data_IF_762483488053
#
_entry.id   IF_762483488053
#
_cell.length_a   1.000
_cell.length_b   1.000
_cell.length_c   1.000
_cell.angle_alpha   90.00
_cell.angle_beta   90.00
_cell.angle_gamma   90.00
#
_symmetry.space_group_name_H-M   'P 1'
#
loop_
_entity.id
_entity.type
_entity.pdbx_description
1 polymer ?
#
# COMPACT_ATOMS: atom_id res chain seq x y z
N UNK A 1 -2.35 -18.13 15.46
CA UNK A 1 -1.44 -17.12 14.16
C UNK A 1 -0.52 -17.64 13.63
N UNK A 2 -0.82 -19.22 12.82
CA UNK A 2 -0.47 -19.88 12.18
C UNK A 2 1.00 -19.60 11.60
N UNK A 3 0.39 -18.43 10.86
CA UNK A 3 1.92 -17.62 10.26
C UNK A 3 3.08 -17.11 10.71
N UNK A 4 3.06 -16.96 12.35
CA UNK A 4 3.86 -16.86 13.15
C UNK A 4 4.61 -17.24 13.48
N UNK A 5 4.13 -18.56 13.61
CA UNK A 5 4.83 -19.87 14.09
C UNK A 5 5.35 -20.56 13.30
N UNK A 6 5.73 -20.21 11.65
CA UNK A 6 6.15 -20.84 10.33
C UNK A 6 7.89 -20.88 10.89
N UNK A 7 8.44 -19.77 11.09
CA UNK A 7 9.75 -20.04 10.96
C UNK A 7 10.22 -21.06 12.01
N UNK A 8 9.46 -21.54 13.21
CA UNK A 8 9.49 -22.79 14.39
C UNK A 8 9.20 -24.24 13.52
N UNK A 9 7.94 -24.07 12.71
CA UNK A 9 7.35 -25.40 12.41
C UNK A 9 8.26 -26.54 12.13
N UNK A 10 8.37 -27.70 12.83
CA UNK A 10 9.11 -28.32 12.50
C UNK A 10 10.51 -28.58 12.82
N UNK A 11 10.95 -27.00 13.53
CA UNK A 11 11.87 -27.35 14.17
C UNK A 11 12.39 -28.16 15.41
N UNK A 12 13.87 -28.45 15.65
CA UNK A 12 13.91 -29.31 17.23
C UNK A 12 14.38 -28.25 17.85
N UNK A 13 14.11 -27.10 17.69
CA UNK A 13 14.43 -25.84 18.72
C UNK A 13 13.58 -25.03 18.54
N UNK A 14 12.87 -24.81 19.45
CA UNK A 14 11.84 -23.77 19.48
C UNK A 14 12.19 -22.64 20.03
N UNK A 15 11.70 -21.58 18.75
CA UNK A 15 12.79 -20.53 18.96
C UNK A 15 11.58 -19.20 18.89
N UNK A 16 11.54 -17.64 19.26
CA UNK A 16 10.38 -17.25 18.79
C UNK A 16 10.88 -16.46 17.34
N UNK A 17 10.38 -16.41 16.62
CA UNK A 17 10.25 -15.61 15.34
C UNK A 17 10.61 -14.34 15.63
N UNK A 18 11.85 -14.07 14.22
CA UNK A 18 12.31 -12.70 14.31
C UNK A 18 11.48 -11.60 14.27
N UNK A 19 11.88 -10.05 14.75
CA UNK A 19 10.86 -9.77 15.29
C UNK A 19 10.38 -8.79 13.84
N UNK A 20 11.52 -8.82 12.52
CA UNK A 20 11.04 -8.78 11.13
C UNK A 20 10.00 -9.52 10.54
N UNK A 21 10.29 -10.49 10.86
CA UNK A 21 9.15 -11.44 10.23
C UNK A 21 7.87 -11.73 11.05
N UNK A 22 7.45 -10.98 12.42
CA UNK A 22 6.69 -10.67 12.49
C UNK A 22 5.86 -9.73 12.35
N UNK A 23 6.81 -7.98 12.27
CA UNK A 23 5.83 -7.31 11.56
C UNK A 23 5.47 -7.17 10.36
N UNK A 24 6.16 -8.28 8.99
CA UNK A 24 5.91 -8.33 7.97
C UNK A 24 4.74 -9.09 8.08
N UNK A 25 4.59 -10.35 8.37
CA UNK A 25 3.10 -11.20 8.88
C UNK A 25 1.83 -10.37 9.04
N UNK A 26 2.42 -9.59 10.47
CA UNK A 26 1.14 -8.69 10.96
C UNK A 26 0.46 -7.61 9.96
N UNK A 27 1.58 -7.13 9.49
CA UNK A 27 1.51 -6.10 8.44
C UNK A 27 0.82 -6.43 7.65
N UNK A 28 0.26 -8.10 6.95
CA UNK A 28 0.06 -8.33 5.68
C UNK A 28 -1.11 -8.95 6.00
N UNK A 29 -1.34 -9.74 7.64
CA UNK A 29 -2.23 -10.34 7.64
C UNK A 29 -3.58 -9.37 8.18
N UNK A 30 -2.88 -7.72 8.48
CA UNK A 30 -4.00 -6.40 9.12
C UNK A 30 -4.57 -6.14 7.78
N UNK A 31 -3.72 -5.97 6.61
CA UNK A 31 -4.28 -5.35 5.69
C UNK A 31 -5.20 -6.26 5.10
N UNK A 32 -4.91 -8.17 5.06
CA UNK A 32 -5.51 -9.23 4.19
C UNK A 32 -6.89 -9.00 4.86
N UNK A 33 -6.97 -8.64 6.15
CA UNK A 33 -8.43 -9.00 7.29
C UNK A 33 -9.48 -7.52 6.58
N UNK A 34 -8.61 -6.43 6.52
CA UNK A 34 -9.46 -5.18 6.17
C UNK A 34 -10.04 -5.31 4.52
N UNK A 35 -9.28 -6.05 4.03
CA UNK A 35 -9.96 -6.23 2.44
C UNK A 35 -10.78 -7.07 2.41
N UNK A 36 -10.41 -8.08 3.15
CA UNK A 36 -11.65 -9.03 3.52
C UNK A 36 -13.12 -8.54 4.02
N UNK A 37 -12.75 -7.85 5.29
CA UNK A 37 -13.93 -6.86 5.62
C UNK A 37 -14.76 -6.23 4.47
N UNK A 38 -13.80 -5.56 3.87
CA UNK A 38 -14.54 -4.55 2.84
C UNK A 38 -15.27 -5.47 1.81
N UNK A 39 -14.67 -6.62 1.27
CA UNK A 39 -15.08 -7.61 -0.06
C UNK A 39 -16.41 -8.23 1.09
N UNK A 40 -16.34 -8.58 1.92
CA UNK A 40 -17.73 -9.10 2.02
C UNK A 40 -18.59 -8.58 2.65
N UNK A 41 -18.22 -6.96 3.12
CA UNK A 41 -19.68 -6.06 3.41
C UNK A 41 -20.79 -5.66 2.27
N UNK A 42 -22.16 -5.82 2.45
CA UNK A 42 -23.02 -5.09 1.52
C UNK A 42 -22.52 -4.05 0.95
N UNK A 43 -22.16 -4.36 -0.45
CA UNK A 43 -22.40 -3.24 -1.74
C UNK A 43 -23.20 -1.77 -2.01
N UNK A 44 -25.01 -2.54 -1.18
CA UNK A 44 -25.47 -1.59 -0.88
C UNK A 44 -25.86 -0.96 0.21
N UNK A 45 -26.18 0.48 0.22
CA UNK A 45 -26.07 1.59 -0.73
C UNK A 45 -24.66 1.82 -0.86
N UNK A 46 -24.56 2.04 -2.86
CA UNK A 46 -22.85 2.04 -3.34
C UNK A 46 -22.06 3.10 -2.25
N UNK A 47 -22.84 4.49 -1.83
CA UNK A 47 -22.01 5.75 -1.39
C UNK A 47 -21.20 5.03 -0.17
N UNK A 48 -22.22 4.06 0.32
CA UNK A 48 -22.09 3.23 1.86
C UNK A 48 -20.71 2.58 1.68
N UNK A 49 -20.50 1.85 0.77
CA UNK A 49 -19.59 0.72 0.53
C UNK A 49 -18.15 1.61 0.28
N UNK A 50 -18.09 2.61 -0.57
CA UNK A 50 -17.22 3.70 -1.07
C UNK A 50 -16.48 4.46 0.18
N UNK A 51 -17.56 4.30 1.07
CA UNK A 51 -17.00 5.30 2.60
C UNK A 51 -16.01 4.35 3.72
N UNK A 52 -16.45 3.16 3.16
CA UNK A 52 -16.04 2.06 4.02
C UNK A 52 -14.58 1.64 3.65
N UNK A 53 -14.91 1.62 2.12
CA UNK A 53 -13.19 1.14 1.19
C UNK A 53 -12.69 2.34 1.92
N UNK A 54 -12.78 3.53 2.08
CA UNK A 54 -11.90 4.76 2.44
C UNK A 54 -11.47 4.31 3.35
N UNK A 55 -12.17 4.05 4.07
CA UNK A 55 -12.14 4.33 5.73
C UNK A 55 -10.82 3.10 6.36
N UNK A 56 -11.92 2.16 5.67
CA UNK A 56 -10.76 0.79 6.06
C UNK A 56 -9.12 0.80 5.30
N UNK A 57 -9.41 1.38 4.06
CA UNK A 57 -8.17 0.70 3.55
C UNK A 57 -6.80 1.81 3.82
N UNK A 58 -7.42 3.17 3.44
CA UNK A 58 -6.74 4.25 3.43
C UNK A 58 -6.10 4.85 2.66
N UNK A 59 -5.81 3.65 1.50
CA UNK A 59 -4.27 4.01 0.78
C UNK A 59 -5.01 4.70 -1.13
N UNK A 60 -6.25 5.31 -0.79
CA UNK A 60 -6.98 5.85 -1.49
C UNK A 60 -6.43 5.80 -3.51
N UNK A 61 -6.45 4.45 -3.71
CA UNK A 61 -5.42 4.05 -4.79
C UNK A 61 -6.86 3.38 -5.61
N UNK A 62 -7.01 4.33 -7.13
CA UNK A 62 -8.12 3.29 -8.09
C UNK A 62 -7.73 1.94 -8.20
N UNK A 63 -6.45 1.89 -8.51
CA UNK A 63 -6.38 0.97 -8.98
C UNK A 63 -6.30 -0.34 -7.79
N UNK A 64 -6.37 -0.44 -6.66
CA UNK A 64 -6.44 -1.40 -5.73
C UNK A 64 -8.30 -1.23 -5.17
N UNK A 65 -9.01 -0.37 -5.65
CA UNK A 65 -10.57 -0.06 -5.67
C UNK A 65 -11.04 -1.30 -6.52
N UNK A 66 -10.72 -0.82 -8.13
CA UNK A 66 -11.00 -1.69 -8.84
C UNK A 66 -10.89 -3.34 -8.79
N UNK A 67 -9.53 -3.88 -8.23
CA UNK A 67 -9.50 -5.06 -7.58
C UNK A 67 -10.49 -5.50 -6.45
N UNK A 68 -10.71 -4.47 -5.46
CA UNK A 68 -12.16 -4.84 -4.55
C UNK A 68 -13.08 -5.24 -5.29
N UNK A 69 -13.35 -4.29 -6.15
CA UNK A 69 -14.59 -4.26 -7.25
C UNK A 69 -14.75 -5.64 -7.58
N UNK A 70 -13.62 -6.27 -8.39
CA UNK A 70 -13.90 -7.35 -8.65
C UNK A 70 -13.48 -8.82 -8.23
N UNK A 71 -12.85 -8.35 -7.56
CA UNK A 71 -13.43 -9.47 -5.85
C UNK A 71 -14.49 -9.70 -4.99
N UNK A 72 -15.28 -8.28 -4.93
CA UNK A 72 -16.49 -8.66 -4.98
C UNK A 72 -17.28 -9.21 -5.66
N UNK A 73 -16.86 -9.19 -7.15
CA UNK A 73 -17.97 -9.52 -8.41
C UNK A 73 -19.23 -9.03 -9.17
N UNK A 74 -18.90 -7.24 -9.01
CA UNK A 74 -19.94 -6.89 -9.13
C UNK A 74 -19.90 -6.70 -10.95
N UNK A 75 -20.65 -6.19 -11.50
CA UNK A 75 -21.40 -6.06 -12.75
C UNK A 75 -20.44 -4.52 -13.07
N UNK A 76 -20.04 -4.70 -14.48
CA UNK A 76 -19.08 -3.45 -15.11
C UNK A 76 -19.96 -1.89 -14.68
N UNK A 77 -21.64 -1.98 -14.64
CA UNK A 77 -22.27 -0.93 -14.57
C UNK A 77 -22.04 -0.37 -13.28
N UNK A 78 -22.78 -1.53 -12.33
CA UNK A 78 -21.94 -0.89 -10.98
C UNK A 78 -20.30 -0.60 -10.52
N UNK A 79 -19.90 -1.40 -11.18
CA UNK A 79 -18.69 -0.68 -10.81
C UNK A 79 -18.11 0.44 -11.51
N UNK A 80 -18.59 0.81 -12.56
CA UNK A 80 -18.17 2.06 -12.88
C UNK A 80 -18.60 3.19 -12.17
N UNK A 81 -20.14 2.93 -11.72
CA UNK A 81 -21.00 4.03 -10.77
C UNK A 81 -20.33 4.24 -9.13
N UNK A 82 -19.47 2.93 -8.98
CA UNK A 82 -18.46 2.83 -7.75
C UNK A 82 -17.25 3.86 -7.95
N UNK A 83 -16.65 3.43 -9.01
CA UNK A 83 -16.00 4.17 -9.56
C UNK A 83 -15.81 5.66 -9.73
N UNK A 84 -16.87 6.26 -10.52
CA UNK A 84 -17.37 7.58 -9.80
C UNK A 84 -17.65 8.00 -8.65
N UNK A 85 -18.02 7.33 -7.85
CA UNK A 85 -18.25 8.02 -6.18
C UNK A 85 -17.07 8.51 -5.80
N UNK A 86 -16.19 7.26 -6.03
CA UNK A 86 -14.81 6.95 -5.38
C UNK A 86 -14.15 8.12 -5.79
N UNK A 87 -14.11 8.48 -7.19
CA UNK A 87 -13.23 9.81 -7.31
C UNK A 87 -14.13 10.97 -7.00
N UNK A 88 -15.42 10.97 -6.94
CA UNK A 88 -15.57 11.82 -6.26
C UNK A 88 -15.47 12.52 -4.72
N UNK A 89 -15.24 11.51 -3.81
CA UNK A 89 -14.34 11.26 -2.64
C UNK A 89 -12.95 11.46 -2.30
N UNK A 90 -12.26 11.23 -3.33
CA UNK A 90 -10.85 11.94 -3.33
C UNK A 90 -10.70 13.30 -3.10
N UNK A 91 -10.28 13.87 -2.47
CA UNK A 91 -9.49 15.37 -2.52
C UNK A 91 -9.75 15.90 -3.57
N UNK A 92 -10.33 17.15 -4.14
CA UNK A 92 -10.29 17.41 -5.37
C UNK A 92 -8.96 17.97 -5.72
N UNK A 93 -8.14 18.05 -6.51
CA UNK A 93 -7.02 18.85 -7.07
C UNK A 93 -7.42 20.11 -7.21
N UNK A 94 -6.35 20.80 -6.50
CA UNK A 94 -6.70 22.65 -6.85
C UNK A 94 -7.10 22.77 -8.16
N UNK A 95 -8.36 23.11 -8.74
CA UNK A 95 -8.39 23.92 -9.69
C UNK A 95 -8.26 24.93 -10.26
N UNK A 96 -7.13 25.43 -10.62
CA UNK A 96 -6.49 26.38 -10.86
C UNK A 96 -5.85 26.53 -11.95
N UNK A 97 -7.17 27.52 -12.85
CA UNK A 97 -6.53 27.75 -14.12
C UNK A 97 -5.51 28.33 -14.65
N UNK A 98 -4.46 28.62 -15.09
CA UNK A 98 -3.64 29.15 -16.28
C UNK A 98 -2.49 30.14 -14.78
N UNK A 99 -0.90 29.04 -14.66
CA UNK A 99 0.05 29.95 -15.11
C UNK A 99 1.35 29.14 -14.33
N UNK A 100 2.69 29.10 -15.47
CA UNK A 100 4.03 29.10 -15.00
C UNK A 100 4.19 28.62 -13.30
N UNK A 101 4.69 27.81 -13.14
CA UNK A 101 6.07 27.75 -12.65
C UNK A 101 6.22 26.40 -12.11
N UNK A 102 7.28 25.77 -12.86
CA UNK A 102 8.21 24.34 -13.10
C UNK A 102 8.93 24.31 -11.34
N UNK A 103 7.61 23.30 -10.97
CA UNK A 103 8.50 22.62 -9.21
C UNK A 103 9.19 20.83 -9.76
N UNK A 104 10.58 21.44 -10.32
CA UNK A 104 11.57 19.95 -10.44
C UNK A 104 11.17 19.27 -9.15
N UNK A 105 10.80 18.13 -9.17
CA UNK A 105 11.29 17.10 -8.71
C UNK A 105 12.40 16.24 -8.89
N UNK A 106 13.71 16.82 -8.74
CA UNK A 106 14.87 16.61 -8.75
C UNK A 106 14.86 15.20 -8.20
N UNK A 107 15.51 14.34 -9.80
CA UNK A 107 16.05 12.93 -9.70
C UNK A 107 17.25 13.19 -9.15
N UNK A 108 18.02 12.09 -8.09
CA UNK A 108 18.88 12.48 -7.64
C UNK A 108 19.99 12.37 -9.01
N UNK A 109 21.00 13.52 -9.46
CA UNK A 109 21.70 13.57 -10.05
C UNK A 109 23.05 12.57 -9.79
N UNK A 110 23.75 11.78 -10.88
CA UNK A 110 24.95 10.72 -10.84
C UNK A 110 25.53 10.79 -9.42
N UNK A 111 26.29 12.54 -9.53
CA UNK A 111 27.55 12.87 -9.00
C UNK A 111 27.36 12.52 -7.49
N UNK A 112 26.00 12.92 -6.87
CA UNK A 112 25.61 12.76 -5.93
C UNK A 112 25.92 10.97 -5.13
N UNK A 113 25.94 10.02 -6.12
CA UNK A 113 26.25 8.98 -6.20
C UNK A 113 27.23 8.56 -5.75
N UNK A 114 28.08 9.05 -6.54
CA UNK A 114 29.56 8.85 -6.48
C UNK A 114 30.64 8.97 -5.59
N UNK A 115 29.88 10.23 -5.15
CA UNK A 115 30.13 10.53 -3.36
C UNK A 115 30.02 9.46 -2.37
N UNK A 116 28.54 8.53 -2.12
CA UNK A 116 28.48 7.55 -1.40
C UNK A 116 29.22 6.53 -1.67
N UNK A 117 29.65 6.12 -2.99
CA UNK A 117 30.47 5.03 -3.27
C UNK A 117 31.84 5.13 -2.78
N UNK A 118 32.27 6.06 -2.94
CA UNK A 118 33.82 6.44 -2.67
C UNK A 118 33.70 6.78 -1.23
N UNK A 119 33.14 7.41 -0.05
CA UNK A 119 32.98 7.06 1.26
C UNK A 119 33.03 5.70 1.37
N UNK A 120 32.28 4.66 0.96
CA UNK A 120 32.15 3.45 1.50
C UNK A 120 33.51 2.29 0.96
N UNK A 121 34.28 3.05 0.25
CA UNK A 121 35.56 2.76 -0.17
C UNK A 121 36.88 2.86 0.71
N UNK A 122 36.69 3.81 1.11
CA UNK A 122 37.23 4.71 1.89
C UNK A 122 37.38 3.83 3.46
N UNK A 123 36.15 3.63 3.69
CA UNK A 123 35.36 2.92 5.35
C UNK A 123 36.17 1.28 4.96
N UNK A 124 36.05 0.56 3.74
CA UNK A 124 36.08 -0.67 3.90
C UNK A 124 38.06 -0.47 3.89
N UNK A 125 38.55 0.33 3.22
CA UNK A 125 40.41 0.15 3.06
C UNK A 125 40.83 0.37 4.34
N UNK A 126 39.84 0.94 5.34
CA UNK A 126 40.98 1.16 6.57
C UNK A 126 40.18 0.74 8.10
N UNK A 127 39.57 -0.67 7.62
CA UNK A 127 39.32 -1.63 8.21
C UNK A 127 40.12 -2.63 7.79
N UNK A 128 40.86 -2.93 6.31
CA UNK A 128 42.28 -3.30 6.46
C UNK A 128 43.68 -2.70 6.67
#
# INVERSE_FOLDING_TARGET
MVLLDLPSIGSQVVRKAPASYTKIVVKGMTRAEMILKVVMAPHEPLVVFVDNYIKLLTDCNTETFQKILDMKGLKRSEQSSMLELFRQRLPAPPSGTESSSTLSLMAPTPEQESSRIRKLEKLIKKRL
#
